data_IF_251628703410
#
_entry.id   IF_251628703410
#
_cell.length_a   1.000
_cell.length_b   1.000
_cell.length_c   1.000
_cell.angle_alpha   90.00
_cell.angle_beta   90.00
_cell.angle_gamma   90.00
#
_symmetry.space_group_name_H-M   'P 1'
#
loop_
_entity.id
_entity.type
_entity.pdbx_description
1 polymer ?
#
# COMPACT_ATOMS: atom_id res chain seq x y z
N UNK A 1 -2.64 1.27 15.94
CA UNK A 1 -1.93 0.06 15.04
C UNK A 1 -1.01 1.40 13.65
N UNK A 2 0.26 0.98 13.84
CA UNK A 2 1.10 1.23 13.02
C UNK A 2 1.47 0.13 11.69
N UNK A 3 1.33 1.09 10.76
CA UNK A 3 1.84 0.64 9.16
C UNK A 3 3.22 1.22 8.55
N UNK A 4 3.83 0.28 7.86
CA UNK A 4 5.03 0.39 6.85
C UNK A 4 4.16 0.34 5.26
N UNK A 5 4.32 1.51 4.65
CA UNK A 5 4.08 1.20 3.21
C UNK A 5 5.44 1.50 2.14
N UNK A 6 5.78 0.46 1.43
CA UNK A 6 6.75 0.54 0.98
C UNK A 6 6.28 0.78 -1.11
N UNK A 7 6.82 1.30 -1.67
CA UNK A 7 6.71 1.30 -3.37
C UNK A 7 7.70 0.40 -4.03
N UNK A 8 6.89 -0.45 -4.99
CA UNK A 8 7.86 -1.80 -5.62
C UNK A 8 7.34 -1.85 -6.87
N UNK A 9 8.24 -2.56 -7.40
CA UNK A 9 7.82 -3.10 -8.61
C UNK A 9 6.61 -4.29 -8.66
N UNK A 10 6.39 -4.73 -7.98
CA UNK A 10 6.34 -6.24 -6.84
C UNK A 10 6.24 -6.70 -6.09
N UNK A 11 5.21 -6.96 -5.25
CA UNK A 11 5.34 -7.36 -4.25
C UNK A 11 4.30 -8.95 -3.62
N UNK A 12 4.51 -9.66 -3.11
CA UNK A 12 3.89 -10.70 -2.40
C UNK A 12 3.82 -11.15 -0.90
N UNK A 13 2.89 -11.22 -0.27
CA UNK A 13 2.77 -11.93 1.00
C UNK A 13 2.37 -13.23 1.06
N UNK A 14 3.91 -13.91 1.32
CA UNK A 14 3.72 -15.58 1.55
C UNK A 14 4.12 -16.00 3.14
N UNK A 15 3.56 -17.08 3.76
CA UNK A 15 3.47 -17.71 4.89
C UNK A 15 4.20 -16.27 6.13
N UNK A 16 3.79 -15.42 5.74
CA UNK A 16 4.01 -14.63 7.23
C UNK A 16 4.94 -13.88 6.61
N UNK A 17 5.59 -13.51 5.26
CA UNK A 17 6.72 -12.18 4.99
C UNK A 17 6.27 -12.06 3.60
N UNK A 18 6.88 -10.45 3.87
CA UNK A 18 7.13 -9.95 2.42
C UNK A 18 8.03 -10.11 1.53
N UNK A 19 7.76 -10.42 0.26
CA UNK A 19 8.68 -10.81 -1.06
C UNK A 19 8.84 -8.65 -1.60
N UNK A 20 9.75 -8.12 -1.69
CA UNK A 20 9.73 -7.23 -2.27
C UNK A 20 10.65 -7.25 -3.75
N UNK A 21 10.23 -7.15 -4.65
CA UNK A 21 11.17 -7.00 -6.00
C UNK A 21 11.07 -5.71 -6.73
N UNK A 22 12.31 -5.06 -6.81
CA UNK A 22 12.46 -3.29 -6.81
C UNK A 22 11.66 -2.19 -6.26
N UNK A 23 11.95 -2.21 -4.68
CA UNK A 23 10.88 -0.95 -3.84
C UNK A 23 12.02 -0.62 -3.28
N UNK A 24 11.54 0.67 -2.54
CA UNK A 24 12.11 1.93 -2.46
C UNK A 24 11.93 3.22 -2.76
N UNK A 25 11.38 2.69 -4.40
CA UNK A 25 11.51 4.17 -4.88
C UNK A 25 10.38 4.66 -4.89
N UNK A 26 10.38 6.27 -5.42
CA UNK A 26 9.80 7.59 -5.12
C UNK A 26 9.53 8.22 -6.18
N UNK A 27 10.54 7.78 -7.07
CA UNK A 27 9.84 8.43 -9.06
C UNK A 27 9.71 7.17 -9.98
N UNK A 28 8.69 7.60 -11.00
CA UNK A 28 8.86 7.02 -11.96
C UNK A 28 8.92 7.79 -13.07
N UNK A 29 9.63 7.04 -13.93
CA UNK A 29 9.97 7.76 -15.53
C UNK A 29 9.32 7.55 -16.36
N UNK A 30 8.24 7.30 -16.22
CA UNK A 30 7.16 6.75 -17.42
C UNK A 30 6.32 7.36 -17.82
N UNK A 31 5.79 8.75 -17.62
CA UNK A 31 4.83 9.53 -17.77
C UNK A 31 3.73 8.62 -18.76
N UNK A 32 2.28 8.36 -18.82
CA UNK A 32 1.15 8.07 -19.37
C UNK A 32 1.72 6.61 -20.26
N UNK A 33 2.76 5.99 -19.39
CA UNK A 33 3.09 4.14 -19.61
C UNK A 33 2.85 3.65 -18.82
N UNK A 34 1.93 2.60 -19.13
CA UNK A 34 1.63 1.06 -18.49
C UNK A 34 2.76 0.89 -17.81
N UNK A 35 2.79 0.89 -16.01
CA UNK A 35 3.64 0.41 -15.50
C UNK A 35 3.30 -0.75 -14.39
N UNK A 36 3.76 -1.85 -13.85
CA UNK A 36 3.10 -2.17 -12.83
C UNK A 36 3.43 -1.47 -11.53
N UNK A 37 3.14 -1.52 -10.28
CA UNK A 37 3.31 -0.87 -9.37
C UNK A 37 2.59 -1.51 -8.38
N UNK A 38 3.50 -1.92 -7.29
CA UNK A 38 2.74 -2.77 -5.94
C UNK A 38 3.04 -1.75 -4.98
N UNK A 39 2.39 -2.43 -3.64
CA UNK A 39 2.56 -1.63 -2.28
C UNK A 39 2.94 -2.83 -1.85
N UNK A 40 3.70 -2.44 -0.73
CA UNK A 40 4.29 -3.57 0.11
C UNK A 40 3.61 -3.20 1.30
N UNK A 41 2.78 -3.71 2.05
CA UNK A 41 2.57 -3.25 3.34
C UNK A 41 2.56 -4.16 4.40
N UNK A 42 3.39 -3.61 5.81
CA UNK A 42 3.35 -4.35 7.11
C UNK A 42 3.05 -3.24 7.70
N UNK A 43 2.16 -4.12 8.73
CA UNK A 43 0.85 -3.53 9.53
C UNK A 43 1.11 -4.04 10.90
N UNK A 44 1.28 -3.70 11.79
CA UNK A 44 1.93 -4.10 13.14
C UNK A 44 0.81 -3.56 13.93
N UNK A 45 -0.03 -4.82 14.26
CA UNK A 45 -1.30 -4.96 14.98
C UNK A 45 -0.94 -5.40 16.27
N UNK A 46 -1.65 -4.31 17.05
CA UNK A 46 -1.40 -4.31 18.53
C UNK A 46 -2.02 -5.76 19.17
N UNK A 47 -1.73 -6.64 20.54
CA UNK A 47 -1.95 -7.77 20.62
C UNK A 47 -3.52 -7.62 21.66
N UNK A 48 -3.82 -6.64 21.81
CA UNK A 48 -5.69 -6.40 22.13
C UNK A 48 -6.38 -6.11 20.49
N UNK A 49 -6.03 -5.92 19.80
CA UNK A 49 -6.80 -5.82 18.50
C UNK A 49 -6.85 -6.96 17.66
N UNK A 50 -6.42 -7.98 17.97
CA UNK A 50 -6.30 -9.57 17.40
C UNK A 50 -7.66 -9.85 17.76
N UNK A 51 -7.69 -10.81 16.33
CA UNK A 51 -8.73 -11.68 16.42
C UNK A 51 -10.30 -10.94 16.10
N UNK A 52 -10.07 -9.61 15.56
CA UNK A 52 -11.12 -8.88 14.99
C UNK A 52 -11.12 -8.50 13.47
N UNK A 53 -11.78 -7.88 13.20
CA UNK A 53 -11.67 -7.85 11.96
C UNK A 53 -11.82 -6.58 11.64
N UNK A 54 -10.24 -6.34 11.18
CA UNK A 54 -10.21 -4.74 10.34
C UNK A 54 -10.56 -4.28 9.17
N UNK A 55 -10.93 -2.97 8.50
CA UNK A 55 -11.26 -3.10 7.49
C UNK A 55 -9.50 -2.09 6.91
N UNK A 56 -9.48 -2.59 5.77
CA UNK A 56 -8.37 -1.68 5.17
C UNK A 56 -8.56 -0.96 3.62
N UNK A 57 -7.69 0.32 3.65
CA UNK A 57 -8.80 1.18 2.65
C UNK A 57 -6.92 1.42 1.85
N UNK A 58 -6.95 1.01 0.37
CA UNK A 58 -5.77 2.10 -0.13
C UNK A 58 -6.23 2.85 -1.47
N UNK A 59 -5.63 4.08 -1.07
CA UNK A 59 -6.32 4.97 -2.42
C UNK A 59 -5.03 5.66 -2.92
N UNK A 60 -5.27 6.18 -3.89
CA UNK A 60 -4.17 7.14 -4.52
C UNK A 60 -5.20 8.78 -4.88
N UNK A 61 -4.21 9.58 -4.73
CA UNK A 61 -4.12 11.02 -4.25
C UNK A 61 -3.64 11.60 -5.64
N UNK A 62 -3.56 12.71 -5.50
CA UNK A 62 -3.05 14.02 -6.85
C UNK A 62 -2.41 14.67 -5.37
N UNK A 63 -1.19 15.11 -5.96
CA UNK A 63 -0.59 16.21 -4.70
C UNK A 63 -1.46 17.32 -4.32
N UNK A 64 -2.79 17.67 -4.96
CA UNK A 64 -3.29 18.35 -4.71
C UNK A 64 -4.40 17.93 -3.99
N UNK A 65 -4.73 16.86 -3.54
CA UNK A 65 -5.78 15.87 -2.47
C UNK A 65 -6.91 15.27 -3.66
N UNK A 66 -6.70 15.45 -5.00
CA UNK A 66 -7.49 15.42 -5.91
C UNK A 66 -7.54 13.47 -5.91
N UNK A 67 -8.85 12.78 -6.01
CA UNK A 67 -8.71 11.00 -6.62
C UNK A 67 -8.25 11.02 -7.33
N UNK A 68 -7.25 9.81 -7.76
CA UNK A 68 -7.10 9.99 -9.10
C UNK A 68 -7.88 8.46 -9.92
N UNK A 69 -8.28 8.57 -10.90
CA UNK A 69 -9.54 7.74 -11.66
C UNK A 69 -8.52 6.69 -12.80
N UNK A 70 -9.14 5.78 -11.99
CA UNK A 70 -8.62 4.20 -13.22
C UNK A 70 -8.99 4.39 -14.67
N UNK A 71 -8.74 3.90 -15.57
CA UNK A 71 -9.25 4.33 -16.83
C UNK A 71 -10.36 3.75 -17.00
N UNK A 72 -11.11 3.21 -16.40
CA UNK A 72 -12.42 2.66 -16.53
C UNK A 72 -14.27 4.02 -15.61
N UNK A 73 -13.22 4.78 -15.31
CA UNK A 73 -13.82 6.12 -14.14
C UNK A 73 -14.36 5.95 -13.34
N UNK A 74 -13.59 4.76 -12.34
CA UNK A 74 -13.63 4.65 -11.15
C UNK A 74 -12.36 5.08 -10.33
N UNK A 75 -12.83 5.86 -9.22
CA UNK A 75 -11.22 5.96 -8.16
C UNK A 75 -10.42 4.59 -8.07
N UNK A 76 -9.14 5.29 -8.43
CA UNK A 76 -8.30 4.35 -7.82
C UNK A 76 -7.71 3.76 -6.56
N UNK A 77 -8.60 2.98 -5.87
CA UNK A 77 -8.90 2.41 -4.48
C UNK A 77 -9.19 0.92 -4.41
N UNK A 78 -8.09 0.63 -3.33
CA UNK A 78 -8.52 -0.94 -3.04
C UNK A 78 -9.20 -0.73 -1.50
N UNK A 79 -10.36 -1.64 -1.65
CA UNK A 79 -10.63 -2.16 -0.26
C UNK A 79 -11.13 -3.45 0.28
N UNK A 80 -10.62 -3.62 1.38
CA UNK A 80 -10.56 -5.54 2.09
C UNK A 80 -10.64 -5.61 3.80
N UNK A 81 -10.57 -6.36 3.77
CA UNK A 81 -10.51 -6.99 5.19
C UNK A 81 -9.64 -7.52 5.44
N UNK A 82 -8.81 -7.47 6.78
CA UNK A 82 -7.83 -8.37 7.03
C UNK A 82 -8.31 -9.05 8.84
N UNK A 83 -7.52 -9.83 9.22
CA UNK A 83 -7.97 -10.77 10.67
C UNK A 83 -6.52 -11.07 10.93
N UNK A 84 -5.85 -11.01 12.43
CA UNK A 84 -5.09 -11.70 12.73
C UNK A 84 -4.91 -12.65 14.23
N UNK A 85 -4.34 -13.68 13.87
CA UNK A 85 -4.62 -14.57 15.72
C UNK A 85 -3.13 -13.91 15.97
N UNK A 86 -3.11 -14.71 17.58
CA UNK A 86 -2.22 -14.73 18.45
C UNK A 86 -1.72 -16.28 18.43
N UNK A 87 -0.83 -16.24 17.40
CA UNK A 87 0.17 -17.35 17.33
C UNK A 87 0.58 -18.00 18.47
N UNK A 88 0.39 -19.46 19.02
CA UNK A 88 0.61 -20.40 19.91
C UNK A 88 2.23 -19.87 20.44
N UNK A 89 3.22 -19.42 21.89
CA UNK A 89 3.76 -19.50 21.85
C UNK A 89 4.56 -18.07 21.75
N UNK A 90 3.80 -16.72 21.44
CA UNK A 90 3.80 -15.76 21.01
C UNK A 90 3.55 -15.29 22.23
N UNK A 91 4.42 -14.66 23.16
CA UNK A 91 4.25 -13.39 24.42
C UNK A 91 2.98 -12.21 24.35
N UNK A 92 2.12 -13.06 25.52
CA UNK A 92 0.99 -11.53 25.14
C UNK A 92 1.55 -10.43 25.70
N UNK A 93 1.13 -9.68 25.39
CA UNK A 93 1.10 -7.98 24.63
C UNK A 93 2.16 -7.94 23.44
N UNK A 94 2.81 -8.77 22.76
CA UNK A 94 3.29 -8.82 21.83
C UNK A 94 2.64 -7.60 20.41
N UNK A 95 3.30 -7.60 19.64
CA UNK A 95 3.19 -6.80 18.31
C UNK A 95 2.63 -7.87 17.41
N UNK A 96 1.44 -7.95 16.66
CA UNK A 96 1.46 -8.96 15.86
C UNK A 96 1.71 -8.27 14.31
N UNK A 97 2.41 -9.00 13.26
CA UNK A 97 3.07 -8.41 12.29
C UNK A 97 2.16 -8.70 11.05
N UNK A 98 1.23 -8.21 10.13
CA UNK A 98 0.62 -8.53 9.35
C UNK A 98 1.39 -7.77 7.89
N UNK A 99 1.82 -8.92 7.33
CA UNK A 99 2.50 -8.13 6.02
C UNK A 99 1.14 -8.65 4.31
N UNK A 100 1.04 -7.41 3.81
CA UNK A 100 -0.03 -6.83 2.98
C UNK A 100 0.66 -6.89 1.45
N UNK A 101 0.72 -7.27 0.08
CA UNK A 101 0.69 -7.03 -0.47
C UNK A 101 -0.21 -7.03 -1.67
N UNK A 102 -0.86 -5.39 -2.50
CA UNK A 102 -1.18 -5.26 -3.60
C UNK A 102 -0.26 -4.91 -4.62
N UNK A 103 -1.09 -5.21 -6.07
CA UNK A 103 -0.31 -5.27 -6.78
C UNK A 103 -1.63 -4.17 -8.23
N UNK A 104 -0.73 -3.54 -8.83
CA UNK A 104 -1.93 -2.52 -9.88
C UNK A 104 -0.96 -2.72 -10.73
N UNK A 105 -1.71 -3.66 -11.92
CA UNK A 105 -1.26 -3.66 -13.33
C UNK A 105 -1.27 -2.74 -14.58
N UNK A 106 -0.20 -2.65 -15.25
CA UNK A 106 -0.58 -1.74 -16.45
C UNK A 106 -1.01 0.21 -16.03
N UNK A 107 -0.86 0.35 -14.80
CA UNK A 107 -1.22 1.97 -13.83
C UNK A 107 -0.32 2.84 -14.75
N UNK A 108 -0.82 3.46 -15.66
CA UNK A 108 -0.58 4.68 -16.23
C UNK A 108 -1.00 6.15 -15.74
N UNK A 109 -0.04 6.56 -15.14
CA UNK A 109 -0.34 8.16 -14.56
C UNK A 109 0.79 9.34 -15.69
N UNK A 110 -0.02 10.21 -15.63
CA UNK A 110 0.59 11.69 -15.78
C UNK A 110 1.57 12.16 -15.29
N UNK A 111 2.28 12.76 -15.99
CA UNK A 111 3.47 13.59 -15.15
C UNK A 111 2.56 14.65 -13.50
N UNK A 112 3.60 14.33 -12.80
CA UNK A 112 3.20 15.11 -11.33
C UNK A 112 3.36 14.51 -10.17
N UNK A 113 2.88 14.98 -8.83
CA UNK A 113 2.91 14.15 -8.16
C UNK A 113 1.63 13.64 -7.61
N UNK A 114 1.88 12.46 -7.11
CA UNK A 114 0.91 11.83 -6.19
C UNK A 114 0.76 11.19 -4.64
N UNK A 115 0.15 10.54 -3.86
CA UNK A 115 0.37 10.34 -2.63
C UNK A 115 -0.52 9.17 -2.68
N UNK A 116 -0.03 7.63 -2.23
CA UNK A 116 -0.55 6.67 -1.73
C UNK A 116 -1.16 6.89 -0.62
N UNK A 117 -1.97 6.74 -0.23
CA UNK A 117 -3.20 6.71 1.23
C UNK A 117 -3.67 5.42 1.88
N UNK A 118 -2.85 5.06 3.28
CA UNK A 118 -3.61 3.75 3.90
C UNK A 118 -4.60 3.76 4.78
N UNK A 119 -5.69 3.76 4.95
CA UNK A 119 -6.30 3.18 6.47
C UNK A 119 -6.50 2.29 6.52
N UNK A 120 -6.50 2.22 8.01
CA UNK A 120 -7.21 0.64 8.90
C UNK A 120 -8.19 1.32 9.62
N UNK A 121 -9.74 0.48 9.53
CA UNK A 121 -10.62 1.24 10.38
C UNK A 121 -10.90 2.84 10.58
N UNK A 122 -10.82 3.43 9.61
CA UNK A 122 -11.20 4.60 8.76
C UNK A 122 -9.79 5.76 9.38
N UNK A 123 -8.97 5.19 9.74
CA UNK A 123 -7.85 5.87 10.22
C UNK A 123 -6.85 6.03 9.49
N UNK A 124 -5.82 7.24 9.44
CA UNK A 124 -5.14 7.35 8.06
C UNK A 124 -3.67 6.46 8.98
N UNK A 125 -3.11 5.93 8.47
CA UNK A 125 -2.19 4.82 9.43
C UNK A 125 -0.44 4.78 8.52
N UNK A 126 -1.13 5.22 6.92
CA UNK A 126 0.64 5.61 6.04
C UNK A 126 0.29 6.39 4.75
N UNK A 127 1.29 7.11 4.49
CA UNK A 127 1.26 8.05 3.71
C UNK A 127 2.64 7.62 3.01
N UNK A 128 1.96 7.44 1.67
CA UNK A 128 3.45 7.90 0.25
C UNK A 128 3.70 8.13 -0.84
N UNK A 129 4.17 9.62 -0.36
CA UNK A 129 4.32 10.36 -1.51
C UNK A 129 5.16 9.64 -3.24
N UNK A 130 4.84 10.51 -3.54
CA UNK A 130 5.93 10.05 -5.36
C UNK A 130 5.62 10.71 -6.26
N UNK A 131 6.51 10.88 -7.22
CA UNK A 131 6.64 11.81 -8.53
C UNK A 131 6.75 10.99 -9.42
N UNK A 132 5.59 11.07 -10.62
CA UNK A 132 5.77 10.73 -11.98
C UNK A 132 6.82 11.15 -12.86
N UNK A 133 7.88 11.37 -13.46
CA UNK A 133 8.63 12.63 -14.17
C UNK A 133 9.06 12.40 -15.60
N UNK A 134 8.81 13.20 -16.16
CA UNK A 134 9.48 12.81 -17.53
C UNK A 134 11.14 12.41 -17.52
N UNK A 135 11.45 11.50 -17.95
CA UNK A 135 13.37 11.03 -17.82
C UNK A 135 14.02 11.98 -18.42
N UNK A 136 14.97 12.35 -17.59
CA UNK A 136 16.06 13.21 -18.15
C UNK A 136 16.54 13.10 -19.49
N UNK A 137 16.14 14.04 -20.65
CA UNK A 137 16.70 14.12 -21.71
C UNK A 137 18.35 13.64 -21.93
#
# INVERSE_FOLDING_TARGET
MDATLLLCDHAEAVGGKLYINGGGWNVLLRPGVPVNVSLAILIEVPWDEANEQHRLRAYLLTEDGEPVMAPHGETLEVDGGFEVGRPPGVKPGSTLNTPLAINFNALALDAGGYEWRLEVDEALVARKPFRVAAGGA
#
